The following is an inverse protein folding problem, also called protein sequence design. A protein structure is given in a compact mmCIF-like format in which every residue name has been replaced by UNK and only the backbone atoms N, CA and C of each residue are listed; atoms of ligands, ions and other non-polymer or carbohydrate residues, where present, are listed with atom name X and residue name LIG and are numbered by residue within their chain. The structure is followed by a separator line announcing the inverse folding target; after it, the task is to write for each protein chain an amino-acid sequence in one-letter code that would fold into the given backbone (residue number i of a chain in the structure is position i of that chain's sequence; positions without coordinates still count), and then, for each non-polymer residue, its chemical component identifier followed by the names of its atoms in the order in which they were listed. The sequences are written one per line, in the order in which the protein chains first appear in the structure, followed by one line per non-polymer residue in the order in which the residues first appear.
data_IF_888027710189
#
_entry.id   IF_888027710189
#
_cell.length_a   1.000
_cell.length_b   1.000
_cell.length_c   1.000
_cell.angle_alpha   90.00
_cell.angle_beta   90.00
_cell.angle_gamma   90.00
#
_symmetry.space_group_name_H-M   'P 1'
#
loop_
_entity.id
_entity.type
_entity.pdbx_description
1 polymer ?
2 polymer ?
3 polymer ?
4 water ?
#
loop_
_entity_poly.entity_id
_entity_poly.type
_entity_poly.pdbx_seq_one_letter_code
_entity_poly.pdbx_strand_id
2 'polydeoxyribonucleotide' '(DT)(DA)(DA)(DA)(DA)(DT)(DA)(DG)(DT)(DT)(DC)(DT)(DC)(DA)(DC)(DG)(DA)(DT)(DA)(DA)(DC)(DT)(DA)(DT)(DT)(DA)(DA)(DA)' ?
3 'polydeoxyribonucleotide' '(DT)(DT)(DT)(DA)(DA)(DT)(DA)(DG)(DT)(DT)(DA)(DT)(DC)(DG)(DT)(DG)(DA)(DG)(DA)(DA)(DC)(DT)(DA)(DT)(DT)(DT)(DT)(DA)' ?
#
# COMPACT_ATOMS: atom_id res chain seq x y z
N UNK A 3 1.97 -11.65 10.91
CA UNK A 3 0.72 -12.47 10.97
C UNK A 3 -0.48 -11.54 10.76
N UNK A 4 -0.91 -10.74 11.77
CA UNK A 4 -1.96 -9.75 11.54
C UNK A 4 -1.40 -8.54 10.80
N UNK A 5 -0.10 -8.26 10.93
CA UNK A 5 0.44 -7.11 10.25
C UNK A 5 0.31 -7.26 8.74
N UNK A 6 0.23 -8.52 8.28
CA UNK A 6 0.02 -8.82 6.87
C UNK A 6 -1.36 -8.29 6.46
N UNK A 7 -2.39 -8.77 7.17
CA UNK A 7 -3.78 -8.40 6.96
C UNK A 7 -3.89 -6.89 6.71
N UNK A 8 -3.05 -6.11 7.39
CA UNK A 8 -3.02 -4.66 7.25
C UNK A 8 -2.86 -4.19 5.80
N UNK A 9 -1.87 -4.79 5.12
CA UNK A 9 -1.51 -4.44 3.75
C UNK A 9 -2.55 -5.01 2.79
N UNK A 10 -3.26 -6.08 3.20
CA UNK A 10 -4.38 -6.61 2.41
C UNK A 10 -5.49 -5.56 2.39
N UNK A 11 -5.82 -5.02 3.57
CA UNK A 11 -6.98 -4.15 3.72
C UNK A 11 -6.71 -2.87 2.98
N UNK A 12 -5.42 -2.52 2.77
CA UNK A 12 -5.06 -1.39 1.93
C UNK A 12 -5.26 -1.77 0.47
N UNK A 13 -4.89 -2.99 0.10
CA UNK A 13 -5.01 -3.41 -1.29
C UNK A 13 -6.47 -3.38 -1.72
N UNK A 14 -7.39 -3.77 -0.86
CA UNK A 14 -8.79 -3.68 -1.24
C UNK A 14 -9.17 -2.20 -1.29
N UNK A 15 -8.78 -1.45 -0.25
CA UNK A 15 -9.15 -0.06 -0.13
C UNK A 15 -8.70 0.70 -1.38
N UNK A 16 -7.41 0.56 -1.71
CA UNK A 16 -6.81 1.09 -2.93
C UNK A 16 -7.60 0.62 -4.16
N UNK A 17 -8.06 -0.63 -4.15
CA UNK A 17 -8.68 -1.23 -5.33
C UNK A 17 -10.05 -0.61 -5.57
N UNK A 18 -10.85 -0.45 -4.50
CA UNK A 18 -12.20 0.09 -4.58
C UNK A 18 -12.18 1.57 -4.99
N UNK A 19 -11.28 2.32 -4.36
CA UNK A 19 -11.11 3.71 -4.70
C UNK A 19 -10.86 3.90 -6.20
N UNK A 20 -10.12 2.99 -6.83
CA UNK A 20 -9.87 3.12 -8.26
C UNK A 20 -11.18 2.83 -9.02
N UNK A 21 -12.03 1.96 -8.47
CA UNK A 21 -13.26 1.61 -9.17
C UNK A 21 -14.21 2.80 -9.07
N UNK A 22 -14.43 3.28 -7.84
CA UNK A 22 -15.24 4.44 -7.48
C UNK A 22 -14.94 5.63 -8.40
N UNK A 23 -13.66 6.02 -8.48
CA UNK A 23 -13.20 7.21 -9.15
C UNK A 23 -13.45 7.17 -10.65
N UNK A 24 -13.17 6.04 -11.30
CA UNK A 24 -13.38 5.87 -12.73
C UNK A 24 -14.88 5.95 -13.06
N UNK A 25 -15.72 5.41 -12.16
CA UNK A 25 -17.16 5.44 -12.30
C UNK A 25 -17.66 6.88 -12.26
N UNK A 26 -16.99 7.72 -11.45
CA UNK A 26 -17.34 9.11 -11.13
C UNK A 26 -16.52 10.13 -11.92
N UNK A 27 -15.89 9.72 -13.03
CA UNK A 27 -15.18 10.60 -13.96
C UNK A 27 -13.98 11.34 -13.33
N UNK A 28 -13.29 10.70 -12.38
CA UNK A 28 -12.01 11.22 -11.88
C UNK A 28 -10.95 10.11 -11.95
N UNK A 29 -11.03 9.25 -12.97
CA UNK A 29 -10.04 8.25 -13.30
C UNK A 29 -8.59 8.76 -13.16
N UNK A 30 -7.76 7.88 -12.58
CA UNK A 30 -6.36 8.14 -12.37
C UNK A 30 -6.14 9.13 -11.25
N UNK A 31 -7.17 9.66 -10.59
CA UNK A 31 -6.81 10.65 -9.60
C UNK A 31 -7.04 10.10 -8.20
N UNK A 32 -7.58 8.87 -8.07
CA UNK A 32 -7.67 8.25 -6.74
C UNK A 32 -6.29 7.71 -6.40
N UNK A 33 -5.49 8.49 -5.68
CA UNK A 33 -4.07 8.22 -5.69
C UNK A 33 -3.19 9.47 -5.69
N UNK A 34 -1.87 9.34 -5.95
CA UNK A 34 -1.00 10.51 -5.87
C UNK A 34 -1.33 11.51 -6.97
N UNK A 35 -1.81 11.07 -8.14
CA UNK A 35 -2.10 12.06 -9.18
C UNK A 35 -3.13 13.07 -8.65
N UNK A 36 -4.21 12.56 -8.06
CA UNK A 36 -5.24 13.41 -7.49
C UNK A 36 -4.72 14.33 -6.39
N UNK A 37 -3.77 13.86 -5.60
CA UNK A 37 -3.32 14.59 -4.43
C UNK A 37 -2.50 15.80 -4.86
N UNK A 38 -1.75 15.65 -5.96
CA UNK A 38 -0.89 16.71 -6.50
C UNK A 38 -1.71 17.73 -7.27
N UNK A 39 -2.71 17.26 -8.04
CA UNK A 39 -3.63 18.13 -8.73
C UNK A 39 -4.27 19.06 -7.69
N UNK A 40 -4.80 18.49 -6.60
CA UNK A 40 -5.29 19.29 -5.49
C UNK A 40 -4.28 20.32 -5.01
N UNK A 41 -3.04 19.92 -4.76
CA UNK A 41 -2.09 20.85 -4.20
C UNK A 41 -1.86 22.05 -5.11
N UNK A 42 -1.89 21.83 -6.44
CA UNK A 42 -1.61 22.87 -7.43
C UNK A 42 -2.78 23.88 -7.49
N UNK A 43 -4.00 23.34 -7.58
CA UNK A 43 -5.24 24.05 -7.41
C UNK A 43 -5.18 24.90 -6.15
N UNK A 44 -5.13 24.27 -4.98
CA UNK A 44 -5.20 25.02 -3.74
C UNK A 44 -4.13 26.09 -3.59
N UNK A 45 -3.01 25.99 -4.32
CA UNK A 45 -1.96 27.01 -4.19
C UNK A 45 -1.45 27.44 -5.56
N UNK A 46 -2.13 28.36 -6.27
CA UNK A 46 -1.73 28.69 -7.64
C UNK A 46 -0.60 29.72 -7.72
N UNK A 47 -0.23 30.29 -6.56
CA UNK A 47 0.70 31.42 -6.53
C UNK A 47 2.10 30.95 -6.15
N UNK A 48 2.18 29.71 -5.66
CA UNK A 48 3.46 29.05 -5.41
C UNK A 48 3.87 28.28 -6.67
N UNK A 49 5.08 28.55 -7.17
CA UNK A 49 5.62 27.74 -8.25
C UNK A 49 6.10 26.42 -7.64
N UNK A 50 5.80 25.31 -8.29
CA UNK A 50 6.10 24.01 -7.69
C UNK A 50 6.99 23.22 -8.65
N UNK A 51 8.13 22.75 -8.17
CA UNK A 51 9.01 21.93 -8.99
C UNK A 51 8.80 20.43 -8.71
N UNK A 52 9.45 19.56 -9.50
CA UNK A 52 9.26 18.12 -9.31
C UNK A 52 9.66 17.68 -7.90
N UNK A 53 10.78 18.21 -7.38
CA UNK A 53 11.31 17.97 -6.04
C UNK A 53 10.26 18.29 -4.99
N UNK A 54 9.48 19.38 -5.21
CA UNK A 54 8.52 19.84 -4.22
C UNK A 54 7.44 18.76 -4.06
N UNK A 55 7.20 18.02 -5.15
CA UNK A 55 6.24 16.93 -5.13
C UNK A 55 6.76 15.77 -4.29
N UNK A 56 8.08 15.50 -4.34
CA UNK A 56 8.66 14.47 -3.50
C UNK A 56 8.21 14.74 -2.08
N UNK A 57 8.26 16.01 -1.67
CA UNK A 57 8.07 16.38 -0.28
C UNK A 57 6.59 16.38 0.12
N UNK A 58 5.73 16.84 -0.77
CA UNK A 58 4.32 16.91 -0.47
C UNK A 58 3.77 15.49 -0.23
N UNK A 59 4.21 14.53 -1.06
CA UNK A 59 3.56 13.22 -1.09
C UNK A 59 4.39 12.18 -0.35
N UNK A 60 5.53 12.56 0.24
CA UNK A 60 6.44 11.65 0.93
C UNK A 60 6.80 10.50 -0.01
N UNK A 61 7.39 10.81 -1.17
CA UNK A 61 7.86 9.80 -2.11
C UNK A 61 9.34 10.05 -2.45
N UNK A 62 10.00 9.12 -3.15
CA UNK A 62 11.41 9.20 -3.55
C UNK A 62 11.59 10.02 -4.82
N UNK A 63 12.85 10.23 -5.15
CA UNK A 63 13.22 10.98 -6.33
C UNK A 63 12.64 10.36 -7.61
N UNK A 64 12.78 9.06 -7.79
CA UNK A 64 12.38 8.49 -9.07
C UNK A 64 10.87 8.33 -9.12
N UNK A 65 10.26 8.08 -7.97
CA UNK A 65 8.82 7.93 -7.90
C UNK A 65 8.18 9.22 -8.37
N UNK A 66 8.61 10.35 -7.81
CA UNK A 66 8.14 11.68 -8.21
C UNK A 66 8.39 11.92 -9.70
N UNK A 67 9.62 11.67 -10.16
CA UNK A 67 9.86 11.87 -11.58
C UNK A 67 8.89 11.03 -12.41
N UNK A 68 8.70 9.77 -12.09
CA UNK A 68 7.80 8.99 -12.93
C UNK A 68 6.34 9.46 -12.82
N UNK A 69 5.95 9.96 -11.63
CA UNK A 69 4.57 10.32 -11.35
C UNK A 69 4.18 11.51 -12.26
N UNK A 70 4.98 12.61 -12.25
CA UNK A 70 4.77 13.75 -13.13
C UNK A 70 4.73 13.29 -14.60
N UNK A 71 5.46 12.23 -14.99
CA UNK A 71 5.42 11.85 -16.39
C UNK A 71 4.04 11.30 -16.68
N UNK A 72 3.44 10.65 -15.68
CA UNK A 72 2.16 10.00 -15.88
C UNK A 72 1.06 11.08 -15.94
N UNK A 73 1.23 12.15 -15.15
CA UNK A 73 0.21 13.18 -15.12
C UNK A 73 0.23 13.98 -16.43
N UNK A 74 1.42 14.39 -16.90
CA UNK A 74 1.55 14.94 -18.23
C UNK A 74 0.84 14.07 -19.27
N UNK A 75 1.06 12.77 -19.25
CA UNK A 75 0.50 11.90 -20.29
C UNK A 75 -1.03 11.87 -20.19
N UNK A 76 -1.54 12.13 -18.99
CA UNK A 76 -2.95 12.05 -18.73
C UNK A 76 -3.64 13.38 -19.06
N UNK A 77 -2.85 14.45 -19.22
CA UNK A 77 -3.37 15.74 -19.58
C UNK A 77 -3.53 16.70 -18.41
N UNK A 78 -3.19 16.28 -17.18
CA UNK A 78 -3.49 17.10 -16.02
C UNK A 78 -2.47 18.22 -15.78
N UNK A 79 -1.34 18.18 -16.51
CA UNK A 79 -0.28 19.12 -16.15
C UNK A 79 0.65 19.32 -17.33
N UNK A 80 1.35 20.46 -17.30
CA UNK A 80 2.36 20.78 -18.27
C UNK A 80 3.64 21.01 -17.46
N UNK A 81 4.77 20.57 -18.05
CA UNK A 81 6.05 20.64 -17.34
C UNK A 81 6.87 21.66 -18.10
N UNK A 82 7.32 22.70 -17.39
CA UNK A 82 8.08 23.78 -18.02
C UNK A 82 9.43 23.99 -17.33
N UNK A 83 10.56 23.88 -18.08
CA UNK A 83 11.87 24.24 -17.54
C UNK A 83 11.85 25.64 -16.93
N UNK A 84 12.58 25.81 -15.82
CA UNK A 84 12.85 27.11 -15.20
C UNK A 84 13.87 27.83 -16.08
N UNK A 85 13.77 29.17 -16.20
CA UNK A 85 14.76 29.88 -17.02
C UNK A 85 15.86 30.45 -16.13
N UNK A 86 15.55 30.58 -14.84
CA UNK A 86 16.51 31.05 -13.85
C UNK A 86 17.45 29.91 -13.45
N UNK A 87 16.89 28.80 -12.94
CA UNK A 87 17.64 27.63 -12.53
C UNK A 87 17.49 26.50 -13.55
N UNK A 88 18.53 26.22 -14.34
CA UNK A 88 18.35 25.35 -15.50
C UNK A 88 18.20 23.90 -15.06
N UNK A 89 18.30 23.66 -13.75
CA UNK A 89 18.14 22.32 -13.22
C UNK A 89 16.65 22.03 -13.07
N UNK A 90 15.85 23.06 -12.74
CA UNK A 90 14.50 22.91 -12.23
C UNK A 90 13.48 22.85 -13.37
N UNK A 91 12.36 22.15 -13.14
CA UNK A 91 11.21 22.15 -14.05
C UNK A 91 9.96 22.44 -13.24
N UNK A 92 9.13 23.41 -13.70
CA UNK A 92 7.95 23.76 -12.93
C UNK A 92 6.73 22.95 -13.39
N UNK A 93 5.77 22.76 -12.47
CA UNK A 93 4.57 22.06 -12.83
C UNK A 93 3.44 23.10 -12.88
N UNK A 94 2.47 22.88 -13.78
CA UNK A 94 1.33 23.76 -13.95
C UNK A 94 0.12 22.88 -14.32
N UNK A 95 -1.00 23.08 -13.61
CA UNK A 95 -2.27 22.46 -13.96
C UNK A 95 -2.63 22.93 -15.35
N UNK A 96 -3.08 22.00 -16.19
CA UNK A 96 -3.68 22.36 -17.45
C UNK A 96 -5.16 22.69 -17.20
N UNK A 97 -5.87 23.02 -18.30
CA UNK A 97 -7.29 23.29 -18.26
C UNK A 97 -8.03 22.04 -17.75
N UNK A 98 -7.73 20.87 -18.33
CA UNK A 98 -8.33 19.61 -17.89
C UNK A 98 -7.99 19.39 -16.42
N UNK A 99 -6.71 19.61 -16.09
CA UNK A 99 -6.28 19.61 -14.69
C UNK A 99 -7.23 20.39 -13.77
N UNK A 100 -7.48 21.65 -14.11
CA UNK A 100 -8.23 22.60 -13.28
C UNK A 100 -9.65 22.09 -13.15
N UNK A 101 -10.24 21.61 -14.23
CA UNK A 101 -11.61 21.15 -14.02
C UNK A 101 -11.63 19.89 -13.16
N UNK A 102 -10.61 19.01 -13.30
CA UNK A 102 -10.58 17.77 -12.55
C UNK A 102 -10.45 18.04 -11.06
N UNK A 103 -9.62 19.02 -10.68
CA UNK A 103 -9.47 19.35 -9.27
C UNK A 103 -10.83 19.59 -8.64
N UNK A 104 -11.72 20.23 -9.42
CA UNK A 104 -13.10 20.53 -9.05
C UNK A 104 -13.93 19.26 -8.89
N UNK A 105 -14.05 18.40 -9.92
CA UNK A 105 -14.88 17.22 -9.76
C UNK A 105 -14.30 16.36 -8.64
N UNK A 106 -12.96 16.42 -8.45
CA UNK A 106 -12.28 15.55 -7.51
C UNK A 106 -12.58 15.96 -6.08
N UNK A 107 -12.59 17.27 -5.82
CA UNK A 107 -12.85 17.86 -4.51
C UNK A 107 -14.23 17.41 -4.05
N UNK A 108 -15.15 17.29 -5.01
CA UNK A 108 -16.51 16.79 -4.76
C UNK A 108 -16.43 15.31 -4.37
N UNK A 109 -15.74 14.52 -5.18
CA UNK A 109 -15.51 13.11 -4.95
C UNK A 109 -14.99 12.88 -3.53
N UNK A 110 -13.95 13.63 -3.12
CA UNK A 110 -13.42 13.51 -1.77
C UNK A 110 -14.50 13.64 -0.71
N UNK A 111 -15.29 14.72 -0.79
CA UNK A 111 -16.38 14.99 0.14
C UNK A 111 -17.32 13.78 0.20
N UNK A 112 -17.84 13.37 -0.95
CA UNK A 112 -18.75 12.23 -1.01
C UNK A 112 -18.14 10.98 -0.38
N UNK A 113 -16.92 10.62 -0.79
CA UNK A 113 -16.24 9.44 -0.29
C UNK A 113 -16.09 9.51 1.24
N UNK A 114 -15.46 10.58 1.76
CA UNK A 114 -15.31 10.75 3.20
C UNK A 114 -16.64 10.48 3.93
N UNK A 115 -17.71 11.15 3.49
CA UNK A 115 -19.00 11.03 4.16
C UNK A 115 -19.52 9.59 4.10
N UNK A 116 -19.25 8.88 3.00
CA UNK A 116 -19.85 7.57 2.83
C UNK A 116 -18.95 6.51 3.44
N UNK A 117 -17.78 6.91 3.94
CA UNK A 117 -16.88 5.90 4.46
C UNK A 117 -16.86 5.95 5.99
N UNK A 118 -17.17 7.11 6.56
CA UNK A 118 -17.15 7.25 8.01
C UNK A 118 -18.57 7.27 8.59
N UNK A 119 -19.45 6.45 8.00
CA UNK A 119 -20.84 6.34 8.42
C UNK A 119 -21.02 5.16 9.37
N UNK A 120 -21.55 5.47 10.56
CA UNK A 120 -21.66 4.50 11.62
C UNK A 120 -20.45 4.48 12.54
N UNK A 121 -19.58 5.52 12.43
CA UNK A 121 -18.36 5.65 13.22
C UNK A 121 -18.38 6.99 13.95
N UNK A 122 -17.94 6.99 15.23
CA UNK A 122 -17.95 8.18 16.07
C UNK A 122 -16.63 8.93 15.92
N UNK A 123 -16.42 9.97 16.72
CA UNK A 123 -15.25 10.81 16.55
C UNK A 123 -14.13 10.37 17.48
N UNK A 124 -14.46 10.10 18.75
CA UNK A 124 -13.45 9.70 19.71
C UNK A 124 -12.82 8.38 19.24
N UNK A 125 -13.69 7.44 18.84
CA UNK A 125 -13.29 6.21 18.17
C UNK A 125 -12.32 6.51 17.03
N UNK A 126 -12.70 7.45 16.16
CA UNK A 126 -11.89 7.89 15.03
C UNK A 126 -10.63 8.65 15.50
N UNK A 127 -10.76 9.51 16.53
CA UNK A 127 -9.63 10.29 17.00
C UNK A 127 -8.61 9.39 17.71
N UNK A 128 -9.09 8.30 18.35
CA UNK A 128 -8.23 7.34 19.03
C UNK A 128 -7.53 6.43 18.02
N UNK A 129 -8.26 6.00 16.99
CA UNK A 129 -7.66 5.36 15.84
C UNK A 129 -6.44 6.17 15.40
N UNK A 130 -6.52 7.50 15.46
CA UNK A 130 -5.41 8.35 15.06
C UNK A 130 -4.16 8.07 15.91
N UNK A 131 -4.23 8.36 17.21
CA UNK A 131 -3.08 8.23 18.08
C UNK A 131 -2.63 6.78 18.23
N UNK A 132 -3.53 5.81 17.97
CA UNK A 132 -3.16 4.39 17.86
C UNK A 132 -2.25 4.19 16.64
N UNK A 133 -2.53 4.94 15.57
CA UNK A 133 -1.78 4.92 14.34
C UNK A 133 -0.54 5.79 14.48
N UNK A 134 -0.66 6.92 15.18
CA UNK A 134 0.47 7.82 15.33
C UNK A 134 1.56 7.13 16.15
N UNK A 135 1.12 6.28 17.12
CA UNK A 135 2.00 5.49 17.98
C UNK A 135 2.84 4.52 17.16
N UNK A 136 2.17 3.72 16.31
CA UNK A 136 2.84 2.80 15.40
C UNK A 136 3.94 3.56 14.69
N UNK A 137 3.55 4.65 14.01
CA UNK A 137 4.46 5.47 13.25
C UNK A 137 5.61 5.92 14.16
N UNK A 138 5.26 6.39 15.35
CA UNK A 138 6.26 6.87 16.29
C UNK A 138 7.20 5.72 16.67
N UNK A 139 6.65 4.51 16.79
CA UNK A 139 7.39 3.33 17.19
C UNK A 139 8.47 2.95 16.18
N UNK A 140 8.19 3.20 14.90
CA UNK A 140 9.09 2.94 13.78
C UNK A 140 9.91 4.20 13.47
N UNK A 141 10.64 4.73 14.46
CA UNK A 141 11.36 5.98 14.26
C UNK A 141 12.87 5.76 14.29
N UNK B 2 -8.68 17.88 7.50
CA UNK B 2 -7.58 16.97 7.07
C UNK B 2 -8.05 16.17 5.84
N UNK B 3 -7.22 15.22 5.39
CA UNK B 3 -7.56 14.36 4.25
C UNK B 3 -7.28 12.89 4.59
N UNK B 4 -8.23 11.97 4.30
CA UNK B 4 -8.14 10.55 4.69
C UNK B 4 -7.49 9.62 3.67
N UNK B 5 -7.66 9.94 2.39
CA UNK B 5 -7.12 9.11 1.32
C UNK B 5 -5.59 9.20 1.34
N UNK B 6 -5.08 10.42 1.44
CA UNK B 6 -3.65 10.69 1.26
C UNK B 6 -2.90 10.10 2.45
N UNK B 7 -3.23 10.60 3.64
CA UNK B 7 -2.54 10.24 4.86
C UNK B 7 -2.28 8.73 4.87
N UNK B 8 -3.34 7.93 4.69
CA UNK B 8 -3.32 6.48 4.87
C UNK B 8 -2.24 5.82 4.01
N UNK B 9 -2.25 6.23 2.73
CA UNK B 9 -1.32 5.81 1.68
C UNK B 9 0.11 6.10 2.15
N UNK B 10 0.36 7.32 2.65
CA UNK B 10 1.69 7.71 3.11
C UNK B 10 2.10 6.76 4.23
N UNK B 11 1.21 6.64 5.24
CA UNK B 11 1.57 5.97 6.48
C UNK B 11 1.96 4.55 6.16
N UNK B 12 1.25 3.92 5.21
CA UNK B 12 1.58 2.58 4.77
C UNK B 12 2.91 2.55 4.03
N UNK B 13 3.13 3.52 3.12
CA UNK B 13 4.38 3.56 2.38
C UNK B 13 5.57 3.58 3.34
N UNK B 14 5.53 4.37 4.41
CA UNK B 14 6.68 4.40 5.31
C UNK B 14 6.74 3.09 6.09
N UNK B 15 5.57 2.60 6.51
CA UNK B 15 5.54 1.41 7.33
C UNK B 15 6.17 0.27 6.55
N UNK B 16 5.61 0.03 5.37
CA UNK B 16 6.16 -0.92 4.40
C UNK B 16 7.67 -0.73 4.25
N UNK B 17 8.15 0.51 4.28
CA UNK B 17 9.54 0.76 3.93
C UNK B 17 10.44 0.35 5.08
N UNK B 18 10.00 0.57 6.33
CA UNK B 18 10.76 0.17 7.50
C UNK B 18 10.80 -1.36 7.63
N UNK B 19 9.64 -2.00 7.48
CA UNK B 19 9.60 -3.45 7.51
C UNK B 19 10.66 -4.02 6.56
N UNK B 20 10.84 -3.41 5.39
CA UNK B 20 11.87 -3.90 4.50
C UNK B 20 13.25 -3.67 5.16
N UNK B 21 13.46 -2.51 5.77
CA UNK B 21 14.77 -2.20 6.31
C UNK B 21 15.06 -3.19 7.43
N UNK B 22 14.13 -3.27 8.40
CA UNK B 22 14.22 -4.10 9.59
C UNK B 22 14.58 -5.56 9.21
N UNK B 23 13.87 -6.08 8.22
CA UNK B 23 13.89 -7.49 7.89
C UNK B 23 15.19 -7.93 7.20
N UNK B 24 15.90 -6.99 6.56
CA UNK B 24 17.19 -7.24 5.95
C UNK B 24 18.26 -7.34 7.04
N UNK B 25 18.16 -6.48 8.07
CA UNK B 25 19.12 -6.51 9.15
C UNK B 25 18.99 -7.81 9.94
N UNK B 26 17.76 -8.34 10.02
CA UNK B 26 17.45 -9.56 10.76
C UNK B 26 17.53 -10.82 9.91
N UNK B 27 18.12 -10.71 8.71
CA UNK B 27 18.41 -11.82 7.81
C UNK B 27 17.13 -12.54 7.33
N UNK B 28 16.02 -11.79 7.20
CA UNK B 28 14.81 -12.28 6.55
C UNK B 28 14.48 -11.34 5.37
N UNK B 29 15.53 -10.91 4.66
CA UNK B 29 15.37 -10.14 3.44
C UNK B 29 14.39 -10.80 2.48
N UNK B 30 13.52 -9.94 1.90
CA UNK B 30 12.51 -10.34 0.95
C UNK B 30 11.31 -10.99 1.61
N UNK B 31 11.27 -11.15 2.92
CA UNK B 31 10.09 -11.86 3.41
C UNK B 31 9.16 -10.90 4.12
N UNK B 32 9.53 -9.61 4.23
CA UNK B 32 8.62 -8.62 4.83
C UNK B 32 7.62 -8.26 3.75
N UNK B 33 6.48 -8.93 3.70
CA UNK B 33 5.64 -8.88 2.52
C UNK B 33 5.00 -10.22 2.15
N UNK B 34 4.43 -10.34 0.93
CA UNK B 34 3.74 -11.59 0.57
C UNK B 34 4.69 -12.77 0.56
N UNK B 35 5.99 -12.57 0.24
CA UNK B 35 6.86 -13.75 0.20
C UNK B 35 6.89 -14.41 1.58
N UNK B 36 7.10 -13.62 2.61
CA UNK B 36 7.10 -14.12 3.97
C UNK B 36 5.77 -14.77 4.36
N UNK B 37 4.66 -14.27 3.83
CA UNK B 37 3.35 -14.76 4.26
C UNK B 37 3.11 -16.13 3.64
N UNK B 38 3.57 -16.33 2.41
CA UNK B 38 3.39 -17.62 1.76
C UNK B 38 4.33 -18.65 2.38
N UNK B 39 5.55 -18.24 2.77
CA UNK B 39 6.50 -19.17 3.35
C UNK B 39 5.91 -19.68 4.65
N UNK B 40 5.44 -18.78 5.52
CA UNK B 40 4.68 -19.13 6.70
C UNK B 40 3.52 -20.08 6.40
N UNK B 41 2.76 -19.85 5.35
CA UNK B 41 1.61 -20.71 5.18
C UNK B 41 2.02 -22.15 4.85
N UNK B 42 3.09 -22.32 4.05
CA UNK B 42 3.58 -23.62 3.60
C UNK B 42 4.16 -24.41 4.78
N UNK B 43 4.92 -23.71 5.64
CA UNK B 43 5.38 -24.20 6.92
C UNK B 43 4.22 -24.77 7.73
N UNK B 44 3.35 -23.90 8.24
CA UNK B 44 2.27 -24.30 9.12
C UNK B 44 1.44 -25.46 8.56
N UNK B 45 1.38 -25.64 7.24
CA UNK B 45 0.56 -26.71 6.68
C UNK B 45 1.36 -27.55 5.69
N UNK B 46 2.18 -28.52 6.15
CA UNK B 46 3.09 -29.22 5.24
C UNK B 46 2.37 -30.34 4.50
N UNK B 47 1.11 -30.62 4.93
CA UNK B 47 0.37 -31.80 4.49
C UNK B 47 -0.52 -31.46 3.29
N UNK B 48 -0.96 -30.21 3.20
CA UNK B 48 -1.76 -29.74 2.07
C UNK B 48 -0.88 -29.43 0.85
N UNK B 49 -1.36 -29.82 -0.33
CA UNK B 49 -0.79 -29.30 -1.56
C UNK B 49 -1.32 -27.89 -1.77
N UNK B 50 -0.42 -26.92 -1.89
CA UNK B 50 -0.79 -25.58 -2.30
C UNK B 50 -0.36 -25.44 -3.75
N UNK B 51 -1.31 -25.11 -4.63
CA UNK B 51 -1.00 -24.69 -6.00
C UNK B 51 -0.93 -23.15 -6.09
N UNK B 52 -0.53 -22.62 -7.26
CA UNK B 52 -0.43 -21.17 -7.40
C UNK B 52 -1.76 -20.47 -7.07
N UNK B 53 -2.91 -21.05 -7.50
CA UNK B 53 -4.22 -20.46 -7.32
C UNK B 53 -4.50 -20.32 -5.83
N UNK B 54 -4.05 -21.32 -5.04
CA UNK B 54 -4.32 -21.34 -3.61
C UNK B 54 -3.63 -20.13 -2.97
N UNK B 55 -2.56 -19.67 -3.62
CA UNK B 55 -1.86 -18.50 -3.10
C UNK B 55 -2.66 -17.23 -3.36
N UNK B 56 -3.38 -17.17 -4.50
CA UNK B 56 -4.25 -16.02 -4.79
C UNK B 56 -5.17 -15.79 -3.61
N UNK B 57 -5.76 -16.88 -3.09
CA UNK B 57 -6.84 -16.83 -2.12
C UNK B 57 -6.32 -16.57 -0.71
N UNK B 58 -5.12 -17.07 -0.39
CA UNK B 58 -4.54 -16.88 0.92
C UNK B 58 -4.12 -15.43 1.10
N UNK B 59 -3.59 -14.83 0.03
CA UNK B 59 -2.92 -13.54 0.12
C UNK B 59 -3.85 -12.42 -0.38
N UNK B 60 -5.06 -12.79 -0.86
CA UNK B 60 -6.01 -11.88 -1.49
C UNK B 60 -5.35 -11.07 -2.60
N UNK B 61 -4.86 -11.74 -3.66
CA UNK B 61 -4.24 -11.10 -4.82
C UNK B 61 -4.82 -11.67 -6.10
N UNK B 62 -4.51 -11.10 -7.27
CA UNK B 62 -4.99 -11.49 -8.60
C UNK B 62 -4.17 -12.63 -9.22
N UNK B 63 -4.69 -13.17 -10.35
CA UNK B 63 -3.97 -14.15 -11.17
C UNK B 63 -2.50 -13.77 -11.41
N UNK B 64 -2.26 -12.63 -12.05
CA UNK B 64 -0.93 -12.27 -12.54
C UNK B 64 -0.01 -12.02 -11.35
N UNK B 65 -0.62 -11.51 -10.28
CA UNK B 65 0.18 -11.13 -9.13
C UNK B 65 0.71 -12.39 -8.46
N UNK B 66 -0.14 -13.39 -8.33
CA UNK B 66 0.25 -14.67 -7.77
C UNK B 66 1.33 -15.32 -8.66
N UNK B 67 1.08 -15.32 -9.98
CA UNK B 67 2.07 -15.91 -10.86
C UNK B 67 3.42 -15.20 -10.69
N UNK B 68 3.45 -13.90 -10.73
CA UNK B 68 4.75 -13.23 -10.63
C UNK B 68 5.39 -13.41 -9.24
N UNK B 69 4.54 -13.59 -8.21
CA UNK B 69 5.06 -13.67 -6.85
C UNK B 69 5.78 -15.03 -6.68
N UNK B 70 5.11 -16.15 -7.09
CA UNK B 70 5.80 -17.42 -7.03
C UNK B 70 7.10 -17.36 -7.83
N UNK B 71 7.16 -16.58 -8.93
CA UNK B 71 8.39 -16.61 -9.72
C UNK B 71 9.51 -16.01 -8.87
N UNK B 72 9.17 -14.96 -8.10
CA UNK B 72 10.17 -14.22 -7.34
C UNK B 72 10.71 -15.11 -6.23
N UNK B 73 9.81 -15.90 -5.66
CA UNK B 73 10.19 -16.74 -4.53
C UNK B 73 11.13 -17.85 -5.00
N UNK B 74 10.81 -18.49 -6.15
CA UNK B 74 11.71 -19.39 -6.83
C UNK B 74 13.08 -18.75 -7.04
N UNK B 75 13.14 -17.56 -7.60
CA UNK B 75 14.43 -16.92 -7.88
C UNK B 75 15.22 -16.71 -6.58
N UNK B 76 14.52 -16.67 -5.45
CA UNK B 76 15.11 -16.27 -4.19
C UNK B 76 15.46 -17.53 -3.39
N UNK B 77 15.01 -18.69 -3.87
CA UNK B 77 15.41 -19.96 -3.30
C UNK B 77 14.46 -20.48 -2.23
N UNK B 78 13.34 -19.80 -2.03
CA UNK B 78 12.40 -20.19 -0.98
C UNK B 78 11.50 -21.37 -1.38
N UNK B 79 11.41 -21.64 -2.67
CA UNK B 79 10.40 -22.62 -3.08
C UNK B 79 10.85 -23.28 -4.36
N UNK B 80 10.24 -24.45 -4.60
CA UNK B 80 10.38 -25.20 -5.83
C UNK B 80 8.97 -25.38 -6.36
N UNK B 81 8.82 -25.26 -7.70
CA UNK B 81 7.51 -25.30 -8.34
C UNK B 81 7.57 -26.57 -9.16
N UNK B 82 6.54 -27.42 -9.01
CA UNK B 82 6.47 -28.74 -9.63
C UNK B 82 5.08 -29.02 -10.22
N UNK B 83 5.01 -29.26 -11.55
CA UNK B 83 3.75 -29.58 -12.21
C UNK B 83 3.18 -30.79 -11.51
N UNK B 84 1.84 -30.87 -11.51
CA UNK B 84 1.06 -32.00 -11.01
C UNK B 84 1.07 -33.10 -12.06
N UNK B 85 0.88 -34.37 -11.66
CA UNK B 85 0.75 -35.36 -12.72
C UNK B 85 -0.69 -35.75 -12.92
N UNK B 86 -1.51 -35.55 -11.88
CA UNK B 86 -2.92 -35.83 -12.00
C UNK B 86 -3.60 -34.74 -12.83
N UNK B 87 -3.46 -33.47 -12.42
CA UNK B 87 -4.05 -32.33 -13.11
C UNK B 87 -2.98 -31.56 -13.88
N UNK B 88 -3.01 -31.64 -15.21
CA UNK B 88 -1.82 -31.29 -15.97
C UNK B 88 -1.67 -29.77 -16.07
N UNK B 89 -2.66 -29.05 -15.56
CA UNK B 89 -2.64 -27.61 -15.68
C UNK B 89 -2.17 -26.97 -14.36
N UNK B 90 -2.14 -27.76 -13.26
CA UNK B 90 -1.80 -27.30 -11.92
C UNK B 90 -0.30 -27.40 -11.65
N UNK B 91 0.26 -26.48 -10.85
CA UNK B 91 1.65 -26.54 -10.46
C UNK B 91 1.73 -26.45 -8.95
N UNK B 92 2.48 -27.34 -8.32
CA UNK B 92 2.49 -27.36 -6.85
C UNK B 92 3.68 -26.56 -6.32
N UNK B 93 3.49 -25.99 -5.13
CA UNK B 93 4.55 -25.22 -4.48
C UNK B 93 5.06 -26.04 -3.29
N UNK B 94 6.39 -25.98 -3.07
CA UNK B 94 7.06 -26.73 -2.04
C UNK B 94 8.14 -25.83 -1.48
N UNK B 95 8.12 -25.64 -0.15
CA UNK B 95 9.17 -24.96 0.60
C UNK B 95 10.46 -25.69 0.35
N UNK B 96 11.54 -24.96 0.08
CA UNK B 96 12.85 -25.59 0.03
C UNK B 96 13.46 -25.59 1.42
N UNK B 97 14.72 -26.07 1.47
CA UNK B 97 15.50 -26.15 2.68
C UNK B 97 15.72 -24.73 3.22
N UNK B 98 16.23 -23.84 2.35
CA UNK B 98 16.42 -22.43 2.70
C UNK B 98 15.08 -21.86 3.11
N UNK B 99 14.04 -22.18 2.33
CA UNK B 99 12.69 -21.83 2.71
C UNK B 99 12.34 -22.17 4.16
N UNK B 100 12.63 -23.42 4.61
CA UNK B 100 12.22 -23.95 5.90
C UNK B 100 13.03 -23.22 6.97
N UNK B 101 14.32 -23.04 6.72
CA UNK B 101 15.18 -22.33 7.65
C UNK B 101 14.63 -20.90 7.84
N UNK B 102 14.23 -20.26 6.73
CA UNK B 102 13.77 -18.87 6.78
C UNK B 102 12.41 -18.75 7.48
N UNK B 103 11.52 -19.72 7.28
CA UNK B 103 10.23 -19.69 7.96
C UNK B 103 10.43 -19.53 9.45
N UNK B 104 11.46 -20.20 9.98
CA UNK B 104 11.87 -20.17 11.39
C UNK B 104 12.44 -18.80 11.79
N UNK B 105 13.48 -18.30 11.08
CA UNK B 105 14.08 -17.02 11.45
C UNK B 105 12.98 -15.96 11.41
N UNK B 106 11.98 -16.14 10.51
CA UNK B 106 10.98 -15.16 10.20
C UNK B 106 9.89 -15.08 11.26
N UNK B 107 9.53 -16.24 11.80
CA UNK B 107 8.58 -16.37 12.90
C UNK B 107 9.12 -15.62 14.13
N UNK B 108 10.44 -15.72 14.38
CA UNK B 108 11.10 -14.95 15.42
C UNK B 108 10.90 -13.46 15.15
N UNK B 109 11.22 -13.04 13.93
CA UNK B 109 11.13 -11.65 13.50
C UNK B 109 9.71 -11.12 13.72
N UNK B 110 8.67 -11.89 13.32
CA UNK B 110 7.30 -11.49 13.59
C UNK B 110 7.07 -11.25 15.08
N UNK B 111 7.55 -12.15 15.94
CA UNK B 111 7.38 -11.97 17.38
C UNK B 111 8.01 -10.64 17.81
N UNK B 112 9.22 -10.37 17.34
CA UNK B 112 9.98 -9.20 17.76
C UNK B 112 9.38 -7.92 17.21
N UNK B 113 8.40 -8.04 16.31
CA UNK B 113 7.74 -6.91 15.70
C UNK B 113 6.61 -6.42 16.60
N UNK B 114 5.64 -7.30 16.87
CA UNK B 114 4.52 -6.94 17.71
C UNK B 114 5.05 -6.41 19.03
N UNK B 115 6.02 -7.14 19.59
CA UNK B 115 6.69 -6.74 20.81
C UNK B 115 7.26 -5.31 20.70
N UNK B 116 7.47 -4.79 19.49
CA UNK B 116 8.17 -3.52 19.46
C UNK B 116 7.26 -2.42 18.91
N UNK B 117 6.20 -2.81 18.20
CA UNK B 117 5.46 -1.79 17.50
C UNK B 117 4.14 -1.51 18.20
N UNK B 118 3.72 -2.42 19.08
CA UNK B 118 2.49 -2.24 19.85
C UNK B 118 2.80 -1.85 21.29
N UNK B 119 3.96 -1.21 21.50
CA UNK B 119 4.37 -0.69 22.79
C UNK B 119 3.67 0.64 23.06
N UNK B 120 3.09 0.76 24.25
CA UNK B 120 2.40 1.97 24.67
C UNK B 120 0.94 2.02 24.23
N UNK B 121 0.43 0.91 23.67
CA UNK B 121 -0.93 0.81 23.16
C UNK B 121 -1.66 -0.27 23.97
N UNK B 122 -2.99 -0.13 24.14
CA UNK B 122 -3.80 -1.05 24.94
C UNK B 122 -4.72 -1.90 24.07
N UNK B 123 -5.04 -3.10 24.56
CA UNK B 123 -5.77 -4.07 23.75
C UNK B 123 -7.19 -3.58 23.51
N UNK B 124 -7.67 -2.64 24.33
CA UNK B 124 -9.01 -2.09 24.08
C UNK B 124 -8.91 -1.06 22.95
N UNK B 125 -8.04 -0.06 23.15
CA UNK B 125 -7.64 0.86 22.11
C UNK B 125 -7.52 0.12 20.78
N UNK B 126 -6.74 -0.97 20.81
CA UNK B 126 -6.44 -1.80 19.65
C UNK B 126 -7.70 -2.48 19.10
N UNK B 127 -8.53 -3.10 19.96
CA UNK B 127 -9.68 -3.85 19.51
C UNK B 127 -10.70 -2.93 18.85
N UNK B 128 -10.74 -1.66 19.27
CA UNK B 128 -11.65 -0.66 18.72
C UNK B 128 -11.16 -0.16 17.35
N UNK B 129 -9.85 0.08 17.22
CA UNK B 129 -9.33 0.53 15.94
C UNK B 129 -9.61 -0.55 14.91
N UNK B 130 -9.69 -1.81 15.37
CA UNK B 130 -9.87 -2.93 14.45
C UNK B 130 -11.33 -3.01 14.02
N UNK B 131 -12.21 -2.45 14.83
CA UNK B 131 -13.61 -2.37 14.46
C UNK B 131 -13.82 -1.12 13.62
N UNK B 132 -13.08 -0.05 13.93
CA UNK B 132 -12.97 1.15 13.08
C UNK B 132 -12.63 0.70 11.65
N UNK B 133 -11.66 -0.23 11.54
CA UNK B 133 -11.16 -0.77 10.27
C UNK B 133 -12.21 -1.69 9.66
N UNK B 134 -12.77 -2.59 10.46
CA UNK B 134 -13.70 -3.61 9.98
C UNK B 134 -14.86 -2.94 9.22
N UNK B 135 -15.36 -1.83 9.79
CA UNK B 135 -16.53 -1.12 9.28
C UNK B 135 -16.17 -0.28 8.06
N UNK B 136 -15.01 0.40 8.09
CA UNK B 136 -14.42 1.01 6.90
C UNK B 136 -14.55 0.02 5.74
N UNK B 137 -13.87 -1.12 5.89
CA UNK B 137 -13.95 -2.25 4.98
C UNK B 137 -15.39 -2.49 4.55
N UNK B 138 -16.24 -2.82 5.52
CA UNK B 138 -17.59 -3.28 5.27
C UNK B 138 -18.43 -2.21 4.56
N UNK B 139 -17.97 -0.95 4.61
CA UNK B 139 -18.60 0.16 3.90
C UNK B 139 -18.56 -0.04 2.39
N UNK B 140 -17.60 -0.83 1.90
CA UNK B 140 -17.51 -1.22 0.50
C UNK B 140 -18.04 -2.64 0.34
N UNK B 141 -19.34 -2.77 0.02
CA UNK B 141 -20.02 -4.06 -0.01
C UNK B 141 -19.34 -5.04 -0.97
#
# INVERSE_FOLDING_TARGET
MENPLQKARILVNQLEKYLDRYAKEYDVEHLAGPQGHLVMHLYKHPDKDMSIKDAEEILHISKSVASNLVKRMEKNGFIAIVPSKTDKRVKYLYLTHLGKQKATQFEIFLEKLHSTMLAGITKEEIRTTKKVIRTLAKNMAMEDFDSLEVLFQ
MENPLQKARILVNQLEKYLDRYAKEYDVEHLAGPQGHLVMHLYKHPDKDMSIKDAEEILHISKSVASNLVKRMEKNGFIAIVPSKTDKRVKYLYLTHLGKQKATQFEIFLEKLHSTMLAGITKEEIRTTKKVIRTLAKNMAMEDFDSLEVLFQ
#
